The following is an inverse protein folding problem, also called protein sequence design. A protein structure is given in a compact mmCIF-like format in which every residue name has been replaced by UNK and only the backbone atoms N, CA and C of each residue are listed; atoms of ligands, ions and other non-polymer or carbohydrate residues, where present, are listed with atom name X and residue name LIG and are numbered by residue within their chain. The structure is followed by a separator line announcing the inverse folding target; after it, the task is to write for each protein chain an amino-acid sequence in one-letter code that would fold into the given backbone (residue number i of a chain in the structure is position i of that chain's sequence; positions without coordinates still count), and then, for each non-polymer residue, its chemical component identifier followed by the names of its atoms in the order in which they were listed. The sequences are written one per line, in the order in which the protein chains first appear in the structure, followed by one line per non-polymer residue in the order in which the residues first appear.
data_IF_663104696412
#
_entry.id   IF_663104696412
#
_cell.length_a   1.000
_cell.length_b   1.000
_cell.length_c   1.000
_cell.angle_alpha   90.00
_cell.angle_beta   90.00
_cell.angle_gamma   90.00
#
_symmetry.space_group_name_H-M   'P 1'
#
loop_
_entity.id
_entity.type
_entity.pdbx_description
1 polymer ?
#
# COMPACT_ATOMS: atom_id res chain seq x y z
N UNK A 1 16.49 1.85 -9.83
CA UNK A 1 15.07 1.17 -8.82
C UNK A 1 16.03 1.36 -7.67
N UNK A 2 15.50 2.76 -7.27
CA UNK A 2 16.73 3.36 -6.34
C UNK A 2 15.64 3.07 -4.97
N UNK A 3 14.56 3.23 -5.11
CA UNK A 3 13.52 2.75 -3.64
C UNK A 3 13.63 1.60 -3.73
N UNK A 4 14.09 0.66 -4.02
CA UNK A 4 13.89 -0.54 -3.03
C UNK A 4 15.21 -1.29 -2.61
N UNK A 5 15.24 -1.49 -1.20
CA UNK A 5 16.25 -2.25 -0.11
C UNK A 5 15.95 -3.74 0.11
N UNK A 6 15.72 -4.23 -1.02
CA UNK A 6 15.67 -5.72 -0.85
C UNK A 6 16.10 -6.51 0.09
N UNK A 7 17.58 -6.14 0.47
CA UNK A 7 18.06 -6.93 1.67
C UNK A 7 17.79 -6.71 2.88
N UNK A 8 17.15 -5.32 3.37
CA UNK A 8 16.83 -5.14 4.59
C UNK A 8 15.37 -4.90 4.43
N UNK A 9 14.95 -5.80 3.08
CA UNK A 9 13.04 -5.35 2.91
C UNK A 9 12.33 -4.06 3.20
N UNK A 10 12.92 -3.34 2.56
CA UNK A 10 12.74 -2.15 2.86
C UNK A 10 12.19 -1.05 1.10
N UNK A 11 10.96 -0.38 1.44
CA UNK A 11 10.38 0.28 0.18
C UNK A 11 10.57 1.71 0.49
N UNK A 12 10.96 2.69 -0.02
CA UNK A 12 10.65 4.06 -0.28
C UNK A 12 9.45 4.98 -0.84
N UNK A 13 8.53 4.72 -0.47
CA UNK A 13 7.57 5.44 -1.33
C UNK A 13 6.95 7.02 -0.96
N UNK A 14 7.39 7.77 -1.44
CA UNK A 14 7.18 9.38 -1.63
C UNK A 14 7.75 9.89 -0.14
N UNK A 15 9.18 9.05 0.07
CA UNK A 15 10.36 9.57 0.43
C UNK A 15 9.99 8.71 1.98
N UNK A 16 8.96 8.26 2.18
CA UNK A 16 8.95 7.18 3.40
C UNK A 16 9.25 5.79 3.11
N UNK A 17 10.30 5.34 3.54
CA UNK A 17 10.61 4.23 4.11
C UNK A 17 9.83 3.17 5.00
N UNK A 18 9.23 2.48 4.19
CA UNK A 18 8.31 1.37 4.68
C UNK A 18 9.06 -0.31 4.69
N UNK A 19 8.48 -0.70 5.84
CA UNK A 19 9.01 -2.33 5.63
C UNK A 19 8.04 -3.41 5.01
N UNK A 20 8.45 -4.15 4.18
CA UNK A 20 7.92 -4.80 3.36
C UNK A 20 7.81 -6.10 4.19
N UNK A 21 6.46 -7.09 4.80
CA UNK A 21 5.86 -7.99 5.31
C UNK A 21 6.43 -9.32 4.16
N UNK A 22 6.41 -10.65 4.46
CA UNK A 22 7.16 -11.68 3.81
C UNK A 22 6.51 -11.85 2.33
N UNK A 23 5.01 -11.65 2.72
CA UNK A 23 4.46 -12.01 1.55
C UNK A 23 4.64 -10.93 0.27
N UNK A 24 4.68 -9.80 0.40
CA UNK A 24 4.99 -8.51 -0.32
C UNK A 24 6.50 -8.58 -0.86
N UNK A 25 7.05 -9.18 -0.23
CA UNK A 25 8.76 -9.13 -0.13
C UNK A 25 8.57 -10.26 -1.31
N UNK A 26 8.41 -11.78 -1.01
CA UNK A 26 8.16 -12.72 -2.10
C UNK A 26 7.75 -12.60 -3.23
N UNK A 27 6.68 -11.94 -3.37
CA UNK A 27 6.08 -11.63 -4.33
C UNK A 27 7.05 -10.46 -5.24
N UNK A 28 7.42 -9.83 -4.49
CA UNK A 28 8.45 -8.41 -5.18
C UNK A 28 9.80 -9.53 -6.10
N UNK A 29 10.07 -10.23 -4.94
CA UNK A 29 11.38 -10.76 -5.81
C UNK A 29 11.04 -11.81 -6.75
N UNK A 30 9.57 -12.57 -6.53
CA UNK A 30 9.22 -13.58 -8.07
C UNK A 30 8.86 -12.13 -9.48
N UNK A 31 8.55 -11.65 -9.10
CA UNK A 31 7.78 -10.12 -9.92
C UNK A 31 9.05 -9.70 -10.84
N UNK A 32 10.18 -9.96 -10.32
CA UNK A 32 11.81 -8.78 -10.34
C UNK A 32 12.68 -10.00 -11.06
N UNK A 33 12.49 -10.79 -10.78
CA UNK A 33 12.82 -12.31 -11.13
C UNK A 33 12.02 -12.57 -12.99
N UNK A 34 10.98 -12.80 -12.83
CA UNK A 34 9.48 -12.88 -14.00
C UNK A 34 10.77 -11.68 -15.00
N UNK A 35 10.21 -10.01 -14.48
CA UNK A 35 10.65 -9.52 -14.82
C UNK A 35 11.88 -9.17 -16.42
N UNK A 36 13.02 -9.85 -15.43
CA UNK A 36 14.34 -9.65 -15.95
C UNK A 36 14.28 -10.67 -16.68
N UNK A 37 13.26 -11.76 -16.93
CA UNK A 37 13.39 -12.74 -17.91
C UNK A 37 12.84 -12.55 -19.00
N UNK A 38 11.62 -11.66 -18.99
CA UNK A 38 10.69 -11.72 -20.13
C UNK A 38 11.62 -10.05 -21.04
N UNK A 39 12.25 -9.27 -20.17
CA UNK A 39 12.74 -8.04 -20.71
C UNK A 39 14.39 -7.89 -20.50
N UNK A 40 15.14 -8.53 -20.74
CA UNK A 40 16.45 -8.14 -20.07
C UNK A 40 17.04 -7.33 -20.46
N UNK A 41 16.62 -6.73 -21.32
CA UNK A 41 17.30 -5.33 -22.03
C UNK A 41 16.71 -3.80 -21.71
N UNK A 42 15.76 -3.70 -20.96
CA UNK A 42 14.87 -2.92 -20.74
C UNK A 42 15.06 -1.74 -19.87
N UNK A 43 15.34 -0.57 -20.37
CA UNK A 43 15.88 0.15 -19.86
C UNK A 43 14.93 1.40 -18.80
N UNK A 44 14.09 0.80 -19.05
CA UNK A 44 13.21 1.25 -17.40
C UNK A 44 13.12 0.89 -16.25
N UNK A 45 13.37 1.87 -15.23
CA UNK A 45 13.90 1.62 -13.78
C UNK A 45 12.64 1.64 -12.87
N UNK A 46 11.07 1.44 -13.13
CA UNK A 46 10.17 1.20 -12.84
C UNK A 46 9.98 0.28 -12.13
N UNK A 47 9.41 -0.21 -11.00
CA UNK A 47 9.33 -1.78 -10.72
C UNK A 47 8.09 -2.50 -11.06
N UNK A 48 6.89 -1.97 -11.62
CA UNK A 48 5.98 -2.09 -12.32
C UNK A 48 6.26 -2.05 -13.71
N UNK A 49 5.95 -2.23 -14.62
CA UNK A 49 6.29 -2.29 -15.76
C UNK A 49 5.32 -3.29 -16.63
N UNK A 50 4.86 -2.61 -18.24
CA UNK A 50 3.94 -3.82 -18.89
C UNK A 50 5.12 -3.57 -20.40
N UNK A 51 4.14 -4.29 -21.12
CA UNK A 51 4.50 -4.47 -22.85
C UNK A 51 4.86 -3.00 -23.29
N UNK A 52 4.20 -2.06 -22.88
CA UNK A 52 4.26 -0.39 -23.46
C UNK A 52 5.25 -0.06 -22.95
N UNK A 53 4.94 0.25 -21.65
CA UNK A 53 6.04 1.27 -20.88
C UNK A 53 7.91 0.40 -20.86
N UNK A 54 7.68 -1.19 -20.94
CA UNK A 54 9.45 -1.67 -21.19
C UNK A 54 10.25 -0.70 -22.29
N UNK A 55 10.16 -0.21 -22.92
CA UNK A 55 11.01 0.32 -24.23
C UNK A 55 11.33 2.15 -23.49
N UNK A 56 10.65 2.73 -22.71
CA UNK A 56 10.35 3.65 -22.17
C UNK A 56 10.86 4.21 -20.86
N UNK A 57 11.04 5.14 -20.54
CA UNK A 57 11.62 5.93 -19.00
C UNK A 57 10.32 6.02 -17.98
N UNK A 58 9.04 5.70 -18.46
CA UNK A 58 7.85 6.40 -17.61
C UNK A 58 7.49 4.82 -16.78
N UNK A 59 6.38 5.45 -15.45
CA UNK A 59 5.99 4.42 -14.71
C UNK A 59 4.49 3.88 -15.77
N UNK A 60 3.97 2.69 -15.02
CA UNK A 60 3.14 2.38 -15.99
C UNK A 60 1.70 3.41 -15.45
N UNK A 61 0.53 3.43 -15.89
CA UNK A 61 -0.12 4.33 -15.81
C UNK A 61 -1.52 3.88 -14.41
N UNK A 62 -1.49 4.84 -13.58
CA UNK A 62 -2.48 4.62 -12.54
C UNK A 62 -3.77 3.90 -12.72
N UNK A 63 -4.39 4.35 -13.85
CA UNK A 63 -5.64 3.72 -14.73
C UNK A 63 -4.96 2.26 -15.32
N UNK A 64 -4.22 1.80 -15.38
CA UNK A 64 -3.88 0.60 -16.38
C UNK A 64 -3.91 -0.09 -15.13
N UNK A 65 -3.41 -0.13 -13.77
CA UNK A 65 -3.59 -1.08 -12.63
C UNK A 65 -5.18 -0.86 -12.44
N UNK A 66 -5.39 0.10 -12.24
CA UNK A 66 -6.82 0.31 -12.04
C UNK A 66 -7.94 -0.37 -13.02
N UNK A 67 -7.79 -0.55 -14.00
CA UNK A 67 -8.66 -0.81 -14.75
C UNK A 67 -8.41 -2.68 -14.50
N UNK A 68 -7.47 -3.31 -14.60
CA UNK A 68 -7.41 -4.41 -14.86
C UNK A 68 -7.20 -5.26 -13.23
N UNK A 69 -7.08 -4.31 -12.38
CA UNK A 69 -7.74 -5.13 -11.29
C UNK A 69 -8.87 -5.05 -10.88
N UNK A 70 -9.75 -4.21 -11.33
CA UNK A 70 -11.01 -3.88 -11.05
C UNK A 70 -11.97 -4.87 -11.62
N UNK A 71 -11.26 -5.00 -12.97
CA UNK A 71 -11.74 -6.45 -13.41
C UNK A 71 -11.38 -7.62 -13.26
N UNK A 72 -10.79 -8.38 -11.65
CA UNK A 72 -10.38 -8.53 -10.82
C UNK A 72 -11.45 -9.01 -9.65
N UNK A 73 -12.37 -7.58 -9.78
CA UNK A 73 -12.91 -7.17 -8.55
C UNK A 73 -12.22 -6.71 -7.14
N UNK A 74 -11.03 -6.21 -7.82
CA UNK A 74 -9.93 -5.55 -6.47
C UNK A 74 -9.68 -4.36 -6.78
N UNK A 75 -10.27 -3.81 -6.16
CA UNK A 75 -10.18 -2.24 -5.58
C UNK A 75 -9.62 -1.23 -4.88
N UNK A 76 -8.18 -0.96 -5.47
CA UNK A 76 -7.23 -0.36 -4.59
C UNK A 76 -7.67 1.14 -3.54
N UNK A 77 -8.51 1.77 -4.08
CA UNK A 77 -8.91 2.30 -2.74
C UNK A 77 -9.49 1.81 -1.99
N UNK A 78 -9.97 0.49 -1.85
CA UNK A 78 -10.58 -0.13 -1.16
C UNK A 78 -9.50 -0.65 0.32
N UNK A 79 -8.81 -1.06 -0.45
CA UNK A 79 -7.18 -1.88 -0.14
C UNK A 79 -6.67 -0.70 0.92
N UNK A 80 -6.21 0.50 -0.18
CA UNK A 80 -5.92 1.72 0.55
C UNK A 80 -6.63 1.90 2.07
N UNK A 81 -8.04 2.52 2.01
CA UNK A 81 -9.00 2.86 3.33
C UNK A 81 -8.78 1.48 3.99
N UNK A 82 -8.94 0.24 3.71
CA UNK A 82 -8.79 -1.23 4.84
C UNK A 82 -7.65 -1.37 5.53
N UNK A 83 -6.37 -0.89 5.20
CA UNK A 83 -4.79 -0.59 5.84
C UNK A 83 -5.28 0.31 6.28
N UNK A 84 -5.68 1.99 5.94
CA UNK A 84 -5.56 3.07 6.75
C UNK A 84 -6.18 2.53 8.17
N UNK A 85 -7.57 2.24 8.13
CA UNK A 85 -8.46 1.81 9.31
C UNK A 85 -7.78 0.73 10.11
N UNK A 86 -6.75 -0.42 9.26
CA UNK A 86 -6.37 -1.24 10.14
C UNK A 86 -5.39 -0.46 10.63
N UNK A 87 -4.38 0.36 10.45
CA UNK A 87 -3.51 0.91 11.12
C UNK A 87 -4.08 1.61 12.44
N UNK A 88 -4.81 2.48 12.11
CA UNK A 88 -5.63 2.87 12.92
C UNK A 88 -6.26 2.28 13.96
N UNK A 89 -6.79 0.94 13.89
CA UNK A 89 -6.98 0.20 14.76
C UNK A 89 -5.61 -0.31 15.74
N UNK A 90 -5.07 -0.64 15.34
CA UNK A 90 -3.88 -1.61 15.77
C UNK A 90 -2.29 -0.61 16.66
N UNK A 91 -2.55 0.69 16.12
CA UNK A 91 -1.57 1.86 16.79
C UNK A 91 -2.04 2.57 17.07
N UNK A 92 -3.66 3.08 17.27
CA UNK A 92 -4.07 4.04 17.82
C UNK A 92 -4.92 4.81 16.58
N UNK A 93 -6.11 5.85 17.16
CA UNK A 93 -6.73 6.25 16.16
C UNK A 93 -6.44 7.73 16.32
N UNK A 94 -5.31 8.05 15.94
CA UNK A 94 -4.19 9.57 15.99
C UNK A 94 -4.23 10.01 14.17
N UNK A 95 -5.08 10.81 14.00
CA UNK A 95 -4.98 11.67 12.99
C UNK A 95 -3.59 12.29 12.31
N UNK A 96 -3.32 12.59 13.53
CA UNK A 96 -1.70 13.54 12.94
C UNK A 96 -0.85 12.30 12.23
N UNK A 97 -0.50 10.99 13.32
CA UNK A 97 0.26 9.60 12.58
C UNK A 97 -0.13 9.28 10.98
N UNK A 98 -1.61 9.07 11.04
CA UNK A 98 -2.26 8.52 9.80
C UNK A 98 -2.24 9.71 8.98
N UNK A 99 -1.75 11.08 8.64
CA UNK A 99 -1.78 11.72 7.78
C UNK A 99 -0.30 12.04 7.19
N UNK A 100 0.63 11.78 8.18
CA UNK A 100 2.07 11.56 7.99
C UNK A 100 2.64 10.13 7.22
N UNK A 101 1.86 8.95 7.53
CA UNK A 101 2.07 7.47 6.83
C UNK A 101 1.56 7.54 6.12
N UNK A 102 0.60 7.99 6.04
CA UNK A 102 -0.53 7.64 4.54
C UNK A 102 -0.51 8.72 3.42
N UNK A 103 0.01 9.80 3.84
CA UNK A 103 -0.08 10.90 2.97
C UNK A 103 -1.31 11.77 2.68
N UNK A 104 -2.05 11.64 3.74
CA UNK A 104 -3.70 11.80 3.87
C UNK A 104 -3.56 13.93 4.19
N UNK A 105 -4.98 13.99 3.11
CA UNK A 105 -5.40 15.74 4.16
C UNK A 105 -5.76 15.03 5.81
N UNK A 106 -5.42 16.17 6.42
CA UNK A 106 -5.96 16.46 7.61
C UNK A 106 -7.73 15.90 7.88
N UNK A 107 -8.29 15.94 7.24
CA UNK A 107 -9.84 15.82 7.39
C UNK A 107 -10.05 14.89 7.25
N UNK A 108 -9.52 13.92 6.18
CA UNK A 108 -9.38 12.44 5.91
C UNK A 108 -8.45 11.82 6.87
N UNK A 109 -7.95 11.86 7.13
CA UNK A 109 -7.36 11.70 8.62
C UNK A 109 -8.06 11.32 9.78
N UNK A 110 -8.51 12.83 9.84
CA UNK A 110 -9.00 12.91 11.21
C UNK A 110 -10.84 11.59 11.14
N UNK A 111 -11.16 11.68 9.95
CA UNK A 111 -12.29 11.08 10.03
C UNK A 111 -11.63 9.20 9.93
N UNK A 112 -11.35 8.97 9.25
CA UNK A 112 -10.44 7.74 9.94
C UNK A 112 -10.22 7.17 11.34
N UNK A 113 -9.38 8.23 11.82
CA UNK A 113 -9.82 8.01 13.61
C UNK A 113 -10.93 8.00 14.33
N UNK A 114 -11.66 9.09 14.17
CA UNK A 114 -13.00 8.98 14.35
C UNK A 114 -13.91 7.53 14.33
N UNK A 115 -13.71 6.75 13.16
CA UNK A 115 -14.31 6.19 12.75
C UNK A 115 -13.43 4.91 13.65
N UNK A 116 -12.59 4.55 13.69
CA UNK A 116 -11.50 3.53 14.43
C UNK A 116 -11.84 3.90 16.17
N UNK A 117 -11.98 4.99 16.45
CA UNK A 117 -12.39 5.45 17.66
C UNK A 117 -13.87 4.85 18.36
N UNK A 118 -14.90 4.81 17.45
CA UNK A 118 -15.76 4.80 17.50
C UNK A 118 -15.85 2.62 18.02
N UNK A 119 -15.38 2.39 16.93
CA UNK A 119 -15.57 0.73 16.62
C UNK A 119 -14.86 0.42 17.92
N UNK A 120 -13.63 0.71 18.35
CA UNK A 120 -12.78 0.46 19.98
C UNK A 120 -14.04 0.73 20.95
N UNK A 121 -14.41 1.36 20.86
CA UNK A 121 -15.62 2.20 21.77
C UNK A 121 -16.62 1.22 22.21
N UNK A 122 -17.30 0.72 20.57
CA UNK A 122 -18.30 -0.33 20.51
C UNK A 122 -17.78 -1.65 21.19
N UNK A 123 -16.77 -1.94 21.09
CA UNK A 123 -15.93 -3.16 21.32
C UNK A 123 -15.49 -3.34 22.60
N UNK A 124 -15.37 -2.21 23.72
CA UNK A 124 -15.71 -2.19 24.95
C UNK A 124 -16.62 -2.76 25.44
N UNK A 125 -17.74 -2.06 25.11
CA UNK A 125 -19.34 -1.86 25.55
C UNK A 125 -19.77 -3.47 25.36
N UNK A 126 -19.18 -3.98 23.97
CA UNK A 126 -19.92 -5.23 24.04
C UNK A 126 -19.30 -6.63 24.86
N UNK A 127 -18.11 -6.12 25.25
CA UNK A 127 -16.98 -7.18 26.17
C UNK A 127 -17.93 -7.14 27.62
N UNK A 128 -17.91 -5.47 28.02
CA UNK A 128 -18.51 -5.35 28.85
C UNK A 128 -20.10 -6.53 29.67
N UNK A 129 -20.48 -6.16 28.60
CA UNK A 129 -21.97 -7.01 28.83
C UNK A 129 -22.12 -8.31 28.36
N UNK A 130 -20.65 -8.92 28.02
CA UNK A 130 -20.93 -10.50 28.06
C UNK A 130 -20.09 -10.94 29.17
N UNK A 131 -19.86 -10.06 30.40
CA UNK A 131 -19.21 -10.64 31.51
C UNK A 131 -20.36 -11.00 32.39
#
# INVERSE_FOLDING_TARGET
MDDLDLPNRRITIAGHAQRLGELPHQTLLAWLAQRRITWPKTPDRHVLINAKTVLGNGPVSAEYLKRHLLHQGVYLERIRGDRVLHEALTVGADPLHLALLFNLSHTTASRYAAIAQNLLDDQIEQTAESE
#
